data_IF_850241748693
#
_entry.id   IF_850241748693
#
_cell.length_a   1.000
_cell.length_b   1.000
_cell.length_c   1.000
_cell.angle_alpha   90.00
_cell.angle_beta   90.00
_cell.angle_gamma   90.00
#
_symmetry.space_group_name_H-M   'P 1'
#
loop_
_entity.id
_entity.type
_entity.pdbx_description
1 polymer ?
#
# COMPACT_ATOMS: atom_id res chain seq x y z
N UNK A 1 6.32 23.41 -31.85
CA UNK A 1 6.56 21.75 -31.72
C UNK A 1 7.34 22.01 -30.08
N UNK A 2 7.68 22.93 -29.60
CA UNK A 2 8.63 22.31 -28.03
C UNK A 2 7.39 22.25 -26.88
N UNK A 3 6.10 23.11 -26.89
CA UNK A 3 4.83 22.74 -25.87
C UNK A 3 4.61 21.22 -26.08
N UNK A 4 4.51 21.05 -26.81
CA UNK A 4 4.35 19.11 -27.22
C UNK A 4 4.73 18.52 -26.66
N UNK A 5 6.30 18.85 -27.16
CA UNK A 5 7.68 17.62 -26.84
C UNK A 5 7.53 17.70 -24.79
N UNK A 6 7.51 18.97 -24.26
CA UNK A 6 7.33 19.50 -23.55
C UNK A 6 6.28 18.64 -22.42
N UNK A 7 5.01 18.29 -22.63
CA UNK A 7 4.13 17.74 -22.26
C UNK A 7 4.19 16.38 -22.85
N UNK A 8 4.34 15.56 -23.72
CA UNK A 8 4.51 14.47 -23.64
C UNK A 8 5.50 13.63 -22.59
N UNK A 9 6.85 14.75 -22.69
CA UNK A 9 8.21 14.32 -21.80
C UNK A 9 7.58 13.99 -20.34
N UNK A 10 6.89 15.56 -19.91
CA UNK A 10 6.04 15.18 -18.03
C UNK A 10 5.10 14.29 -18.07
N UNK A 11 4.37 14.02 -19.28
CA UNK A 11 3.64 12.69 -18.58
C UNK A 11 4.16 11.70 -18.55
N UNK A 12 5.21 11.15 -19.85
CA UNK A 12 5.96 9.63 -19.42
C UNK A 12 6.70 9.82 -18.05
N UNK A 13 7.05 10.96 -17.61
CA UNK A 13 7.86 11.07 -15.75
C UNK A 13 6.59 10.69 -15.18
N UNK A 14 5.49 11.12 -14.98
CA UNK A 14 4.44 10.96 -13.81
C UNK A 14 4.19 9.92 -13.94
N UNK A 15 3.99 9.20 -14.95
CA UNK A 15 3.35 7.84 -15.50
C UNK A 15 4.76 6.67 -14.90
N UNK A 16 5.79 7.16 -14.79
CA UNK A 16 7.11 6.00 -14.23
C UNK A 16 6.96 6.10 -12.67
N UNK A 17 6.87 7.80 -12.57
CA UNK A 17 6.33 7.70 -10.88
C UNK A 17 5.32 6.88 -10.32
N UNK A 18 4.42 6.98 -10.81
CA UNK A 18 3.02 6.56 -10.49
C UNK A 18 3.41 4.74 -10.52
N UNK A 19 3.80 3.73 -11.72
CA UNK A 19 4.05 2.83 -11.74
C UNK A 19 5.68 2.35 -10.63
N UNK A 20 6.18 3.19 -10.90
CA UNK A 20 7.28 3.09 -9.61
C UNK A 20 7.35 2.93 -8.06
N UNK A 21 6.39 3.81 -8.01
CA UNK A 21 5.52 3.92 -6.02
C UNK A 21 4.98 2.88 -6.22
N UNK A 22 3.88 2.35 -6.77
CA UNK A 22 2.57 1.10 -6.99
C UNK A 22 3.42 -0.54 -6.78
N UNK A 23 4.70 0.23 -7.56
CA UNK A 23 5.41 -1.71 -8.27
C UNK A 23 5.98 -1.97 -6.44
N UNK A 24 6.86 -0.67 -5.97
CA UNK A 24 7.88 -0.68 -4.92
C UNK A 24 7.10 -0.61 -3.45
N UNK A 25 5.58 -0.38 -3.70
CA UNK A 25 4.64 -0.54 -2.37
C UNK A 25 4.33 -1.86 -2.42
N UNK A 26 3.63 -2.47 -3.53
CA UNK A 26 3.21 -3.91 -3.49
C UNK A 26 4.31 -5.07 -2.99
N UNK A 27 5.84 -4.99 -4.00
CA UNK A 27 6.73 -5.62 -3.50
C UNK A 27 7.01 -5.41 -2.09
N UNK A 28 7.28 -4.25 -1.29
CA UNK A 28 6.82 -4.18 0.17
C UNK A 28 5.87 -4.65 1.06
N UNK A 29 4.79 -4.71 0.34
CA UNK A 29 3.74 -5.68 1.00
C UNK A 29 4.10 -7.07 1.53
N UNK A 30 4.44 -7.58 0.27
CA UNK A 30 4.96 -9.00 -0.53
C UNK A 30 6.00 -9.24 0.90
N UNK A 31 6.93 -8.92 0.88
CA UNK A 31 8.02 -8.38 1.72
C UNK A 31 8.02 -8.57 3.42
N UNK A 32 6.82 -7.69 3.27
CA UNK A 32 6.66 -7.86 5.13
C UNK A 32 5.41 -8.83 5.49
N UNK A 33 4.59 -8.96 4.90
CA UNK A 33 3.56 -10.07 4.85
C UNK A 33 3.77 -11.34 4.37
N UNK A 34 4.55 -12.02 3.32
CA UNK A 34 4.77 -13.39 2.69
C UNK A 34 6.23 -13.69 3.21
N UNK A 35 7.32 -12.61 3.44
CA UNK A 35 8.58 -12.68 3.97
C UNK A 35 8.90 -13.20 5.43
N UNK A 36 8.94 -12.01 6.05
CA UNK A 36 9.19 -11.32 7.10
C UNK A 36 8.31 -11.90 8.12
N UNK A 37 7.05 -11.95 8.48
CA UNK A 37 6.32 -12.30 9.19
C UNK A 37 5.58 -13.65 9.49
N UNK A 38 6.03 -14.73 8.56
CA UNK A 38 6.56 -16.16 8.68
C UNK A 38 7.88 -16.68 8.91
N UNK A 39 8.68 -15.96 8.65
CA UNK A 39 10.30 -16.15 9.22
C UNK A 39 10.51 -15.78 10.40
N UNK A 40 9.35 -14.83 11.06
CA UNK A 40 9.28 -14.88 12.73
C UNK A 40 8.11 -15.68 13.47
N UNK A 41 7.32 -16.05 12.42
CA UNK A 41 6.60 -17.19 13.13
C UNK A 41 7.30 -18.44 13.49
N UNK A 42 8.22 -18.97 12.40
CA UNK A 42 9.04 -20.53 11.93
C UNK A 42 9.69 -20.24 12.99
N UNK A 43 10.49 -18.89 13.29
CA UNK A 43 12.06 -18.49 14.18
C UNK A 43 11.41 -19.05 15.84
N UNK A 44 10.04 -18.47 16.00
CA UNK A 44 9.64 -18.83 17.11
C UNK A 44 10.24 -16.92 18.06
N UNK A 45 10.49 -16.09 17.12
CA UNK A 45 10.62 -14.75 17.66
C UNK A 45 9.06 -14.00 17.94
N UNK A 46 7.69 -14.75 17.59
CA UNK A 46 6.39 -13.86 18.13
C UNK A 46 6.42 -14.68 19.60
N UNK A 47 7.09 -15.27 19.68
CA UNK A 47 6.79 -16.08 21.45
C UNK A 47 7.79 -14.93 22.22
N UNK A 48 8.74 -14.13 21.93
CA UNK A 48 9.16 -13.11 22.55
C UNK A 48 8.45 -11.66 22.88
N UNK A 49 8.67 -11.45 24.22
CA UNK A 49 8.36 -10.10 24.64
C UNK A 49 8.80 -8.78 24.09
N UNK A 50 9.60 -8.88 22.69
CA UNK A 50 9.94 -7.69 22.07
C UNK A 50 9.23 -8.24 20.97
N UNK A 51 8.42 -8.83 20.43
CA UNK A 51 7.75 -8.91 19.15
C UNK A 51 6.73 -7.86 18.78
N UNK A 52 6.21 -7.73 20.13
CA UNK A 52 4.82 -6.51 20.09
C UNK A 52 5.30 -5.02 19.98
N UNK A 53 6.70 -4.85 20.27
CA UNK A 53 7.50 -3.59 19.90
C UNK A 53 8.10 -2.97 18.53
N UNK A 54 8.68 -4.50 18.27
CA UNK A 54 9.18 -4.95 16.40
C UNK A 54 8.34 -4.96 15.68
N UNK A 55 7.13 -5.23 15.97
CA UNK A 55 6.27 -5.46 15.16
C UNK A 55 5.51 -4.22 15.18
N UNK A 56 5.01 -3.24 16.02
CA UNK A 56 4.80 -2.09 15.95
C UNK A 56 5.65 -1.11 15.17
N UNK A 57 7.20 -1.08 15.49
CA UNK A 57 7.88 -0.19 14.35
C UNK A 57 8.06 -0.75 13.11
N UNK A 58 8.05 -2.21 12.66
CA UNK A 58 7.77 -2.20 11.16
C UNK A 58 6.52 -1.56 10.54
N UNK A 59 5.60 -2.48 11.15
CA UNK A 59 4.15 -2.13 10.57
C UNK A 59 3.94 -0.72 10.21
N UNK A 60 3.87 0.07 11.54
CA UNK A 60 3.95 1.67 11.56
C UNK A 60 4.92 2.73 10.63
N UNK A 61 6.34 1.75 10.68
CA UNK A 61 7.12 2.65 9.77
C UNK A 61 6.75 2.58 8.17
N UNK A 62 6.40 0.56 8.03
CA UNK A 62 5.59 0.42 6.60
C UNK A 62 4.72 1.34 6.08
N UNK A 63 3.41 1.14 7.01
CA UNK A 63 2.40 1.99 6.79
C UNK A 63 2.12 3.71 6.07
N UNK A 64 3.09 3.85 7.04
CA UNK A 64 3.65 5.43 6.42
C UNK A 64 4.54 5.96 5.00
N UNK A 65 5.26 4.53 4.45
CA UNK A 65 5.90 4.31 3.55
C UNK A 65 4.30 4.11 2.48
N UNK A 66 3.72 3.25 2.88
CA UNK A 66 2.65 2.70 2.00
C UNK A 66 1.50 4.25 1.88
N UNK A 67 1.31 5.28 3.08
CA UNK A 67 0.85 6.16 2.03
C UNK A 67 1.89 7.28 1.65
N UNK A 68 2.36 7.54 1.56
CA UNK A 68 3.81 8.34 0.79
C UNK A 68 3.39 7.72 -0.90
N UNK A 69 3.55 6.50 -0.81
CA UNK A 69 3.34 5.53 -2.20
C UNK A 69 1.93 6.09 -2.59
N UNK A 70 0.92 5.36 -1.91
CA UNK A 70 -0.90 6.06 -2.47
C UNK A 70 -0.93 7.19 -2.62
N UNK A 71 -0.17 8.42 -1.91
CA UNK A 71 -0.33 10.00 -2.09
C UNK A 71 0.55 10.36 -3.44
N UNK A 72 1.73 9.44 -3.44
CA UNK A 72 2.76 9.88 -4.69
C UNK A 72 1.09 9.12 -6.31
N UNK A 73 0.76 7.80 -6.39
CA UNK A 73 0.01 7.70 -7.07
C UNK A 73 -1.09 8.49 -7.40
N UNK A 74 -1.74 8.59 -6.57
CA UNK A 74 -3.19 9.52 -6.68
C UNK A 74 -2.34 10.88 -7.21
N UNK A 75 -1.56 12.00 -6.50
CA UNK A 75 -1.24 12.82 -7.68
C UNK A 75 -0.58 12.62 -8.81
N UNK A 76 0.27 11.65 -9.02
CA UNK A 76 0.58 11.03 -10.33
C UNK A 76 -0.63 11.37 -11.89
N UNK A 77 -1.63 9.87 -11.21
CA UNK A 77 -2.94 10.19 -12.19
C UNK A 77 -3.31 11.52 -11.97
N UNK A 78 -3.48 12.33 -10.98
CA UNK A 78 -4.17 13.68 -11.07
C UNK A 78 -3.24 14.88 -12.36
N UNK A 79 -1.60 13.93 -11.97
CA UNK A 79 -1.28 15.45 -12.91
C UNK A 79 -1.41 14.97 -14.07
N UNK A 80 -1.07 13.47 -14.45
CA UNK A 80 -1.67 12.95 -16.03
C UNK A 80 -2.97 13.18 -16.18
N UNK A 81 -4.37 13.36 -15.34
CA UNK A 81 -4.97 14.01 -15.12
C UNK A 81 -5.63 15.49 -15.98
N UNK A 82 -4.65 16.29 -16.14
CA UNK A 82 -4.17 17.49 -16.33
C UNK A 82 -3.73 17.68 -17.46
N UNK A 83 -3.57 16.55 -18.19
CA UNK A 83 -2.27 16.91 -19.24
C UNK A 83 -3.29 16.46 -20.78
N UNK A 84 -4.49 15.35 -20.35
CA UNK A 84 -5.01 14.71 -21.04
C UNK A 84 -6.15 14.99 -21.68
N UNK A 85 -6.49 15.75 -23.00
CA UNK A 85 -8.05 16.14 -23.31
C UNK A 85 -8.68 15.66 -23.50
N UNK A 86 -8.54 13.95 -24.54
CA UNK A 86 -9.82 13.35 -25.00
C UNK A 86 -9.35 12.14 -24.76
N UNK A 87 -10.48 11.30 -24.06
CA UNK A 87 -10.28 9.82 -23.68
C UNK A 87 -10.82 9.25 -22.32
N UNK A 88 -11.59 8.64 -22.21
CA UNK A 88 -11.80 7.92 -21.03
C UNK A 88 -11.89 6.54 -21.15
N UNK A 89 -10.81 5.91 -20.32
CA UNK A 89 -11.28 4.77 -19.23
C UNK A 89 -10.31 5.82 -17.87
N UNK A 90 -10.47 7.06 -17.09
CA UNK A 90 -9.40 7.49 -16.62
C UNK A 90 -10.11 8.26 -15.52
N UNK A 91 -11.58 8.23 -15.15
CA UNK A 91 -11.57 8.28 -13.54
C UNK A 91 -11.51 7.65 -12.98
N UNK A 92 -11.84 5.88 -13.28
CA UNK A 92 -11.68 4.19 -12.77
C UNK A 92 -10.28 4.46 -11.72
N UNK A 93 -9.31 4.92 -12.86
CA UNK A 93 -7.54 5.10 -12.10
C UNK A 93 -7.67 5.68 -10.59
N UNK A 94 -8.55 7.02 -10.91
CA UNK A 94 -8.29 8.06 -10.24
C UNK A 94 -9.46 7.52 -8.34
N UNK A 95 -10.71 6.88 -9.26
CA UNK A 95 -11.36 6.82 -8.16
C UNK A 95 -10.59 5.50 -7.04
N UNK A 96 -10.14 4.21 -8.23
CA UNK A 96 -9.18 3.23 -7.15
C UNK A 96 -8.16 4.12 -6.41
N UNK A 97 -7.46 4.95 -6.93
CA UNK A 97 -6.10 5.15 -6.57
C UNK A 97 -6.23 6.28 -5.16
N UNK A 98 -7.84 7.30 -4.83
CA UNK A 98 -8.55 6.91 -3.64
C UNK A 98 -8.78 6.32 -2.62
N UNK A 99 -9.02 5.47 -2.93
CA UNK A 99 -9.54 4.52 -2.25
C UNK A 99 -8.30 3.83 -1.63
N UNK A 100 -7.35 3.67 -2.31
CA UNK A 100 -5.78 2.65 -2.25
C UNK A 100 -5.56 3.91 -0.93
N UNK A 101 -5.35 5.23 -1.11
CA UNK A 101 -4.82 5.81 0.33
C UNK A 101 -6.02 5.93 1.26
N UNK A 102 -7.22 6.12 1.21
CA UNK A 102 -8.38 5.49 2.52
C UNK A 102 -7.83 4.31 2.73
N UNK A 103 -7.28 3.29 2.55
CA UNK A 103 -7.31 1.86 2.78
C UNK A 103 -5.69 2.28 3.84
N UNK A 104 -4.58 3.09 2.90
CA UNK A 104 -3.41 2.92 3.41
C UNK A 104 -3.44 3.75 4.81
N UNK A 105 -4.47 5.12 4.84
CA UNK A 105 -5.02 5.58 5.86
C UNK A 105 -5.72 4.94 7.27
N UNK A 106 -6.67 3.92 6.83
CA UNK A 106 -7.13 3.51 7.74
C UNK A 106 -5.86 2.49 8.65
N UNK A 107 -4.99 1.60 7.56
CA UNK A 107 -3.95 1.02 8.10
C UNK A 107 -3.14 1.79 9.23
N UNK A 108 -2.62 3.02 9.07
CA UNK A 108 -1.56 3.77 9.49
C UNK A 108 -2.36 4.43 10.95
N UNK A 109 -3.52 4.98 10.72
CA UNK A 109 -4.63 5.49 11.58
C UNK A 109 -5.47 4.45 12.40
N UNK A 110 -5.88 3.49 12.02
CA UNK A 110 -6.75 2.70 12.75
C UNK A 110 -6.32 1.33 12.80
N UNK A 111 -5.89 0.39 12.20
CA UNK A 111 -5.20 -0.93 12.54
C UNK A 111 -4.44 -1.35 13.53
N UNK A 112 -3.17 -0.50 12.74
CA UNK A 112 -2.01 -0.45 13.62
C UNK A 112 -1.72 -0.28 14.55
N UNK A 113 -2.20 0.92 14.84
CA UNK A 113 -2.69 1.68 16.68
C UNK A 113 -3.14 0.64 17.39
N UNK A 114 -4.23 0.37 16.74
CA UNK A 114 -5.03 -0.97 17.62
C UNK A 114 -4.80 -1.81 17.84
N UNK A 115 -3.94 -2.77 17.20
CA UNK A 115 -3.50 -4.30 17.02
C UNK A 115 -1.97 -3.82 17.88
N UNK A 116 -1.74 -2.65 18.17
CA UNK A 116 0.13 -2.82 18.51
C UNK A 116 -0.88 -2.68 20.23
N UNK A 117 -1.41 -1.91 20.52
CA UNK A 117 -2.39 -1.61 21.62
C UNK A 117 -2.66 -2.81 22.65
N UNK A 118 -3.46 -4.11 21.92
CA UNK A 118 -3.77 -5.24 21.99
C UNK A 118 -2.61 -6.20 22.55
N UNK A 119 -1.66 -5.99 21.23
CA UNK A 119 -0.09 -6.94 21.39
C UNK A 119 0.75 -6.26 22.68
N UNK A 120 0.48 -5.18 23.11
CA UNK A 120 1.34 -5.08 23.84
C UNK A 120 0.42 -5.00 25.68
N UNK A 121 -0.54 -5.42 25.48
CA UNK A 121 -1.34 -5.54 26.73
C UNK A 121 -1.51 -7.19 26.71
N UNK A 122 -0.98 -8.22 26.03
CA UNK A 122 -0.58 -9.37 26.20
C UNK A 122 0.68 -9.71 27.06
N UNK A 123 0.16 -9.44 28.66
CA UNK A 123 1.15 -9.99 29.51
C UNK A 123 2.90 -10.24 29.50
N UNK A 124 3.31 -9.45 29.74
CA UNK A 124 5.11 -9.57 30.02
C UNK A 124 5.11 -10.71 31.51
N UNK A 125 3.90 -11.09 32.19
CA UNK A 125 3.92 -12.38 33.05
C UNK A 125 2.64 -13.01 33.06
N UNK A 126 1.85 -13.12 31.85
CA UNK A 126 0.93 -14.50 32.31
C UNK A 126 1.53 -15.13 31.11
N UNK A 127 1.16 -16.86 31.22
CA UNK A 127 1.02 -17.87 30.70
C UNK A 127 0.00 -17.83 29.66
N UNK A 128 0.64 -17.09 28.09
CA UNK A 128 0.06 -17.38 27.07
C UNK A 128 -1.97 -17.65 26.96
N UNK A 129 -2.05 -16.43 27.49
CA UNK A 129 -4.01 -16.36 27.38
C UNK A 129 -4.40 -15.93 25.57
N UNK A 130 -5.38 -17.24 25.53
CA UNK A 130 -5.72 -17.42 24.62
C UNK A 130 -5.86 -15.28 23.75
N UNK A 131 -5.36 -15.76 22.41
CA UNK A 131 -5.62 -14.60 21.42
C UNK A 131 -6.71 -13.97 21.59
N UNK A 132 -6.55 -12.61 21.87
CA UNK A 132 -7.86 -11.65 22.26
C UNK A 132 -8.94 -11.92 20.83
N UNK A 133 -10.38 -12.00 21.12
CA UNK A 133 -10.94 -12.38 20.05
C UNK A 133 -11.21 -11.13 18.92
N UNK A 134 -10.71 -9.99 19.79
CA UNK A 134 -10.88 -8.89 19.22
C UNK A 134 -9.53 -8.60 18.09
N UNK A 135 -8.47 -9.47 18.57
CA UNK A 135 -6.83 -8.98 17.57
C UNK A 135 -7.15 -10.06 16.67
N UNK A 136 -8.05 -11.45 16.27
CA UNK A 136 -8.21 -12.19 15.15
C UNK A 136 -9.30 -11.44 14.42
N UNK A 137 -10.13 -10.91 15.02
CA UNK A 137 -11.16 -9.98 13.98
C UNK A 137 -10.39 -8.46 13.77
N UNK A 138 -9.48 -8.30 13.65
CA UNK A 138 -8.45 -7.50 13.34
C UNK A 138 -7.33 -7.87 12.50
N UNK A 139 -7.37 -8.87 12.53
CA UNK A 139 -6.06 -9.33 11.13
C UNK A 139 -6.95 -10.25 9.99
N UNK A 140 -7.82 -10.34 10.42
CA UNK A 140 -8.84 -10.30 9.15
C UNK A 140 -9.21 -9.04 8.68
N UNK A 141 -10.01 -8.45 9.33
CA UNK A 141 -9.83 -6.80 9.24
C UNK A 141 -8.58 -6.38 8.08
N UNK A 142 -7.32 -6.41 8.29
CA UNK A 142 -6.34 -6.19 8.38
C UNK A 142 -5.97 -6.47 6.68
N UNK A 143 -6.19 -8.31 6.53
CA UNK A 143 -5.97 -9.22 5.55
C UNK A 143 -6.89 -9.35 4.69
N UNK A 144 -8.03 -8.73 4.91
CA UNK A 144 -9.18 -7.72 3.82
C UNK A 144 -9.13 -6.65 3.05
N UNK A 145 -7.96 -5.80 3.88
CA UNK A 145 -7.51 -4.46 3.26
C UNK A 145 -6.48 -5.17 2.39
N UNK A 146 -5.68 -5.44 2.52
CA UNK A 146 -4.47 -5.94 1.48
C UNK A 146 -5.16 -6.58 0.54
N UNK A 147 -5.29 -6.91 0.36
CA UNK A 147 -6.46 -7.61 -1.09
C UNK A 147 -7.09 -6.43 -1.47
N UNK A 148 -7.27 -5.56 -1.31
CA UNK A 148 -7.66 -4.43 -1.56
C UNK A 148 -6.86 -3.52 -2.39
N UNK A 149 -5.88 -3.82 -1.59
CA UNK A 149 -4.57 -3.10 -1.96
C UNK A 149 -3.79 -3.45 -2.57
N UNK A 150 -3.74 -4.97 -3.28
CA UNK A 150 -3.50 -5.43 -4.07
C UNK A 150 -4.30 -5.64 -5.39
N UNK A 151 -5.67 -5.96 -5.31
CA UNK A 151 -6.28 -5.63 -6.52
C UNK A 151 -6.21 -4.57 -6.99
N UNK A 152 -6.85 -3.25 -6.33
CA UNK A 152 -6.52 -2.34 -6.85
C UNK A 152 -5.22 -1.64 -7.40
N UNK A 153 -4.43 -1.40 -6.64
CA UNK A 153 -2.89 -1.22 -7.37
C UNK A 153 -2.54 -1.81 -8.35
N UNK A 154 -2.85 -3.23 -8.03
CA UNK A 154 -2.83 -4.28 -9.98
C UNK A 154 -3.10 -3.38 -10.99
N UNK A 155 -4.49 -3.19 -10.59
CA UNK A 155 -5.47 -3.01 -11.85
C UNK A 155 -4.77 -1.26 -12.33
N UNK A 156 -4.80 -0.51 -11.49
CA UNK A 156 -3.71 0.59 -11.91
C UNK A 156 -2.24 0.49 -12.58
N UNK A 157 -1.65 -0.09 -11.73
CA UNK A 157 -0.47 -0.48 -12.78
C UNK A 157 -0.84 -1.04 -14.12
N UNK A 158 -1.72 -2.19 -14.08
CA UNK A 158 -1.92 -2.28 -15.86
C UNK A 158 -2.53 -1.32 -16.49
N UNK A 159 -3.65 -0.49 -15.74
CA UNK A 159 -3.90 1.15 -16.94
C UNK A 159 -2.64 1.26 -17.12
N UNK A 160 -1.82 1.72 -16.12
CA UNK A 160 -0.38 2.62 -16.86
C UNK A 160 0.48 2.18 -17.57
N UNK A 161 0.61 1.06 -17.46
CA UNK A 161 1.09 0.02 -18.33
C UNK A 161 0.56 0.27 -20.10
N UNK A 162 -0.52 -0.27 -20.14
CA UNK A 162 -1.36 -0.28 -21.60
C UNK A 162 -1.15 1.38 -22.24
N UNK A 163 -1.57 2.12 -20.92
CA UNK A 163 -1.86 3.58 -21.04
C UNK A 163 -0.10 4.16 -22.20
N UNK A 164 0.82 3.47 -21.41
CA UNK A 164 2.19 3.73 -21.95
C UNK A 164 2.70 3.34 -23.38
N UNK A 165 2.05 2.22 -23.57
CA UNK A 165 2.13 1.32 -24.55
C UNK A 165 1.29 1.94 -26.30
N UNK A 166 -0.31 2.31 -25.68
CA UNK A 166 -0.73 2.90 -26.48
C UNK A 166 0.56 4.38 -27.03
N UNK A 167 0.42 5.07 -26.43
CA UNK A 167 1.57 6.41 -26.48
C UNK A 167 2.80 6.26 -27.25
N UNK A 168 3.43 5.00 -27.04
CA UNK A 168 4.67 4.64 -27.49
C UNK A 168 5.10 4.51 -29.25
N UNK A 169 3.45 3.73 -29.59
CA UNK A 169 3.01 3.23 -30.80
C UNK A 169 2.38 4.33 -31.72
N UNK A 170 2.29 6.00 -30.92
CA UNK A 170 2.04 7.21 -31.95
C UNK A 170 3.39 7.83 -31.96
#
# INVERSE_FOLDING_TARGET
MAALSSLKSNRSLWQTVVMFSLGFWLSGMLVLDALIMPSMYVSGMMAESEFASAGYMMFSTFNRIELLCAALALTGLLAIFKMHKDGAPRRSAIILSSILLIVASIDTYGLTPQMSALGMQLDWFSPIAETPAAMDGMHAGYWALEAVKLVFAAWVLIWCYRDRQVTSAQ
#
